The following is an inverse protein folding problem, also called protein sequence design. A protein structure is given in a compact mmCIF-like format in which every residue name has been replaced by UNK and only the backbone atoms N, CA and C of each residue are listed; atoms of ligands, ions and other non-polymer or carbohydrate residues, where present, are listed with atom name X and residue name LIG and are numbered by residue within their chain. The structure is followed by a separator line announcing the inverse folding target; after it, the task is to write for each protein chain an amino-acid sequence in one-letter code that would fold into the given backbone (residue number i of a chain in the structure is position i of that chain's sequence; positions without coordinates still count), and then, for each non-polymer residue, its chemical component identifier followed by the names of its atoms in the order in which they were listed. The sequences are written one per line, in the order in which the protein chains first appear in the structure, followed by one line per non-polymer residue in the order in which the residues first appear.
data_IF_294406033405
#
_entry.id   IF_294406033405
#
_cell.length_a   1.000
_cell.length_b   1.000
_cell.length_c   1.000
_cell.angle_alpha   90.00
_cell.angle_beta   90.00
_cell.angle_gamma   90.00
#
_symmetry.space_group_name_H-M   'P 1'
#
loop_
_entity.id
_entity.type
_entity.pdbx_description
1 polymer ?
#
# COMPACT_ATOMS: atom_id res chain seq x y z
N UNK A 1 53.84 60.90 -10.76
CA UNK A 1 54.36 59.34 -11.18
C UNK A 1 53.06 58.58 -10.59
N UNK A 2 52.67 57.74 -11.20
CA UNK A 2 51.72 56.55 -11.04
C UNK A 2 51.78 55.60 -10.35
N UNK A 3 51.41 54.97 -9.02
CA UNK A 3 51.29 54.29 -8.50
C UNK A 3 50.18 53.31 -8.72
N UNK A 4 49.80 52.02 -9.09
CA UNK A 4 48.92 51.05 -9.69
C UNK A 4 48.55 50.42 -7.98
N UNK A 5 47.58 50.57 -7.53
CA UNK A 5 47.45 49.33 -6.62
C UNK A 5 46.56 47.85 -7.12
N UNK A 6 47.07 47.56 -7.29
CA UNK A 6 46.11 45.43 -7.50
C UNK A 6 45.44 45.43 -6.22
N UNK A 7 44.01 45.53 -6.09
CA UNK A 7 43.25 44.73 -5.51
C UNK A 7 43.14 43.51 -6.18
N UNK A 8 43.75 42.38 -5.54
CA UNK A 8 43.05 41.06 -5.39
C UNK A 8 41.56 40.97 -4.75
N UNK A 9 40.30 41.16 -5.54
CA UNK A 9 39.11 40.36 -5.18
C UNK A 9 39.42 39.31 -4.72
N UNK A 10 39.49 38.53 -3.92
CA UNK A 10 38.93 37.02 -3.66
C UNK A 10 37.62 36.68 -3.54
N UNK A 11 37.22 35.77 -4.40
CA UNK A 11 35.87 35.32 -4.40
C UNK A 11 35.63 33.60 -3.66
N UNK A 12 34.99 34.15 -3.00
CA UNK A 12 34.64 32.94 -2.13
C UNK A 12 33.59 32.25 -2.46
N UNK A 13 34.36 31.24 -3.34
CA UNK A 13 33.37 30.15 -3.65
C UNK A 13 33.01 28.81 -2.63
N UNK A 14 31.15 29.69 -2.14
CA UNK A 14 30.86 28.81 -0.89
C UNK A 14 30.44 27.90 -1.78
N UNK A 15 29.87 26.76 -0.50
CA UNK A 15 30.22 25.12 -1.03
C UNK A 15 28.48 25.38 -1.66
N UNK A 16 28.41 24.15 -2.82
CA UNK A 16 27.72 24.18 -3.73
C UNK A 16 26.79 22.90 -2.09
N UNK A 17 25.63 23.54 -1.77
CA UNK A 17 24.56 22.94 -1.37
C UNK A 17 24.32 21.06 -2.12
N UNK A 18 25.03 20.35 -1.98
CA UNK A 18 24.34 19.09 -2.25
C UNK A 18 22.98 19.28 -2.09
N UNK A 19 22.34 19.29 -3.12
CA UNK A 19 20.90 18.60 -3.17
C UNK A 19 20.99 17.39 -2.65
N UNK A 20 20.56 17.19 -1.50
CA UNK A 20 19.90 15.79 -0.47
C UNK A 20 18.90 14.75 -2.00
N UNK A 21 19.53 13.95 -2.60
CA UNK A 21 18.99 13.17 -3.81
C UNK A 21 17.61 12.99 -2.43
N UNK A 22 16.39 13.40 -2.92
CA UNK A 22 15.65 12.86 -2.01
C UNK A 22 14.61 11.68 -3.05
N UNK A 23 14.96 10.63 -3.02
CA UNK A 23 13.96 9.54 -3.34
C UNK A 23 12.62 9.31 -3.55
N UNK A 24 11.95 10.24 -3.38
CA UNK A 24 10.66 10.07 -3.55
C UNK A 24 10.39 11.56 -4.58
N UNK A 25 11.11 12.78 -4.74
CA UNK A 25 10.73 13.59 -5.78
C UNK A 25 10.88 13.42 -7.25
N UNK A 26 12.08 12.22 -7.61
CA UNK A 26 12.03 11.33 -8.80
C UNK A 26 11.07 10.12 -9.70
N UNK A 27 10.79 9.56 -8.59
CA UNK A 27 10.10 8.21 -8.67
C UNK A 27 8.84 8.43 -9.35
N UNK A 28 8.45 7.64 -10.29
CA UNK A 28 6.96 7.14 -11.81
C UNK A 28 5.73 6.84 -10.12
N UNK A 29 4.87 7.36 -10.68
CA UNK A 29 3.50 7.35 -9.74
C UNK A 29 3.69 6.08 -9.15
N UNK A 30 3.62 4.56 -10.84
CA UNK A 30 3.72 3.82 -9.57
C UNK A 30 5.34 2.67 -10.43
N UNK A 31 5.95 2.55 -9.25
CA UNK A 31 7.03 2.08 -9.06
C UNK A 31 7.29 0.96 -8.67
N UNK A 32 8.62 0.55 -9.18
CA UNK A 32 8.67 -1.39 -9.20
C UNK A 32 10.24 -1.33 -8.52
N UNK A 33 10.74 -0.14 -8.37
CA UNK A 33 12.36 -0.23 -7.01
C UNK A 33 12.41 1.05 -6.83
N UNK A 34 12.94 0.92 -5.79
CA UNK A 34 13.27 2.16 -4.77
C UNK A 34 13.23 1.44 -3.49
N UNK A 35 13.57 2.42 -2.66
CA UNK A 35 12.91 2.43 -1.17
C UNK A 35 11.83 2.79 -0.77
N UNK A 36 10.99 2.06 0.37
CA UNK A 36 9.82 1.95 0.86
C UNK A 36 9.60 3.36 1.95
N UNK A 37 8.72 4.13 2.13
CA UNK A 37 8.77 5.14 2.20
C UNK A 37 7.36 5.49 3.58
N UNK A 38 6.38 5.08 3.24
CA UNK A 38 5.77 4.16 4.43
C UNK A 38 6.41 3.74 5.69
N UNK A 39 5.25 4.23 6.76
CA UNK A 39 5.92 3.49 8.64
C UNK A 39 4.96 2.06 8.69
N UNK A 40 5.84 1.11 9.45
CA UNK A 40 5.08 0.32 10.03
C UNK A 40 3.91 0.81 11.66
N UNK A 41 2.55 0.49 11.87
CA UNK A 41 2.32 0.62 12.60
C UNK A 41 1.64 -0.69 13.34
N UNK A 42 1.06 -0.60 14.26
CA UNK A 42 0.51 -1.61 15.31
C UNK A 42 -1.25 -1.13 15.64
N UNK A 43 -1.99 -1.68 15.38
CA UNK A 43 -3.61 -1.31 15.55
C UNK A 43 -4.14 -2.90 16.26
N UNK A 44 -4.79 -2.60 17.52
CA UNK A 44 -5.60 -3.95 18.03
C UNK A 44 -4.80 -5.33 17.25
N UNK A 45 -3.18 -5.15 17.39
CA UNK A 45 -2.56 -6.25 17.16
C UNK A 45 -2.49 -7.00 15.75
N UNK A 46 -2.94 -6.12 15.03
CA UNK A 46 -2.56 -5.75 13.13
C UNK A 46 -1.73 -5.11 13.24
N UNK A 47 -0.70 -5.86 12.70
CA UNK A 47 0.19 -4.70 11.94
C UNK A 47 -0.15 -3.94 10.76
N UNK A 48 0.14 -2.83 10.38
CA UNK A 48 -0.27 -2.30 8.96
C UNK A 48 1.12 -1.17 8.48
N UNK A 49 1.19 -1.54 6.98
CA UNK A 49 2.10 -0.44 6.74
C UNK A 49 1.54 0.28 5.93
N UNK A 50 1.95 1.65 6.53
CA UNK A 50 0.48 2.97 6.13
C UNK A 50 1.96 4.12 5.90
N UNK A 51 1.03 4.78 4.12
CA UNK A 51 1.52 5.91 3.63
C UNK A 51 0.57 6.54 3.25
N UNK A 52 1.23 8.02 3.73
CA UNK A 52 0.01 9.29 3.64
C UNK A 52 1.02 9.85 2.52
N UNK A 53 -0.05 11.11 1.44
CA UNK A 53 0.79 11.49 0.64
C UNK A 53 1.70 12.71 1.17
N UNK A 54 2.05 13.05 2.29
CA UNK A 54 2.56 14.05 2.93
C UNK A 54 4.07 13.75 2.91
N UNK A 55 4.18 12.12 3.01
CA UNK A 55 5.27 11.16 3.33
C UNK A 55 5.98 11.30 1.71
N UNK A 56 4.56 11.28 0.73
CA UNK A 56 5.29 11.62 -0.70
C UNK A 56 5.37 12.65 -1.41
N UNK A 57 5.31 13.45 -0.28
CA UNK A 57 5.22 15.28 -0.98
C UNK A 57 4.51 15.14 -2.22
N UNK A 58 3.18 14.06 -2.24
CA UNK A 58 2.25 14.52 -2.93
C UNK A 58 0.95 15.32 -2.70
N UNK A 59 0.08 16.05 -3.52
CA UNK A 59 -1.02 17.17 -3.36
C UNK A 59 -2.09 15.79 -2.40
N UNK A 60 -2.49 16.17 -1.60
CA UNK A 60 -3.53 14.94 -0.51
C UNK A 60 -4.85 15.28 -1.68
N UNK A 61 -5.59 14.45 -1.53
CA UNK A 61 -7.10 14.25 -2.31
C UNK A 61 -7.88 13.77 -1.27
N UNK A 62 -8.11 14.50 -0.30
CA UNK A 62 -8.64 14.23 1.00
C UNK A 62 -10.05 13.40 0.86
N UNK A 63 -10.37 12.30 1.97
CA UNK A 63 -11.81 12.30 2.29
C UNK A 63 -12.08 10.80 1.18
N UNK A 64 -11.31 10.35 1.40
CA UNK A 64 -10.97 8.50 1.07
C UNK A 64 -9.77 8.17 1.27
N UNK A 65 -9.73 7.04 2.05
CA UNK A 65 -8.37 6.40 2.22
C UNK A 65 -8.38 5.27 1.35
N UNK A 66 -7.45 4.33 0.96
CA UNK A 66 -7.06 2.89 -0.11
C UNK A 66 -6.19 2.08 1.40
N UNK A 67 -7.42 0.88 1.20
CA UNK A 67 -7.04 -0.15 1.73
C UNK A 67 -6.24 -1.22 0.58
N UNK A 68 -5.15 -1.45 0.90
CA UNK A 68 -4.23 -2.02 -0.06
C UNK A 68 -4.45 -3.58 0.18
N UNK A 69 -4.56 -4.56 -0.22
CA UNK A 69 -4.91 -5.96 0.12
C UNK A 69 -3.99 -6.85 -0.41
N UNK A 70 -2.95 -7.16 0.09
CA UNK A 70 -1.68 -8.01 -0.62
C UNK A 70 -2.11 -9.32 -1.65
N UNK A 71 -1.04 -9.69 -2.25
CA UNK A 71 -0.99 -11.15 -2.80
C UNK A 71 -0.31 -11.80 -1.58
N UNK A 72 -0.32 -13.13 -1.64
CA UNK A 72 0.39 -14.19 -0.80
C UNK A 72 1.10 -13.45 0.03
N UNK A 73 2.63 -13.09 -0.69
CA UNK A 73 3.82 -12.35 -0.32
C UNK A 73 3.70 -11.58 1.00
N UNK A 74 2.36 -11.06 1.20
CA UNK A 74 2.36 -9.89 2.07
C UNK A 74 2.76 -9.07 2.18
N UNK A 75 2.92 -8.00 3.18
CA UNK A 75 3.64 -6.39 2.82
C UNK A 75 5.15 -6.49 3.24
N UNK A 76 5.79 -8.08 3.23
CA UNK A 76 6.92 -8.26 3.63
C UNK A 76 7.64 -8.42 2.27
N UNK A 77 7.14 -8.98 1.31
CA UNK A 77 7.48 -8.27 -0.19
C UNK A 77 8.06 -6.42 -0.47
N UNK A 78 8.70 -6.49 -0.99
CA UNK A 78 8.78 -5.01 -1.18
C UNK A 78 8.36 -4.06 -2.46
N UNK A 79 7.77 -5.00 -3.09
CA UNK A 79 6.63 -4.62 -4.44
C UNK A 79 5.65 -4.42 -3.90
N UNK A 80 4.68 -4.68 -2.81
CA UNK A 80 3.91 -4.51 -2.16
C UNK A 80 3.80 -3.58 -1.46
N UNK A 81 4.83 -3.06 -0.61
CA UNK A 81 5.06 -1.65 -0.09
C UNK A 81 5.20 -0.24 -1.19
N UNK A 82 6.13 -1.01 -2.28
CA UNK A 82 6.08 -0.07 -3.23
C UNK A 82 4.92 0.53 -4.19
N UNK A 83 4.17 -0.25 -3.97
CA UNK A 83 2.30 -0.72 -4.34
C UNK A 83 1.76 0.52 -3.26
N UNK A 84 1.96 0.21 -2.38
CA UNK A 84 1.22 1.47 -1.47
C UNK A 84 1.60 2.48 -1.47
N UNK A 85 3.18 2.67 -1.11
CA UNK A 85 3.70 3.89 -1.73
C UNK A 85 3.22 4.85 -2.67
N UNK A 86 2.93 4.03 -4.21
CA UNK A 86 2.80 4.60 -4.94
C UNK A 86 1.00 5.09 -4.95
N UNK A 87 0.12 4.38 -4.32
CA UNK A 87 -1.10 5.36 -4.02
C UNK A 87 -1.45 6.34 -3.41
N UNK A 88 -0.08 6.32 -2.13
CA UNK A 88 0.21 7.80 -1.25
C UNK A 88 0.86 8.54 -2.58
N UNK A 89 1.75 8.65 -3.35
CA UNK A 89 1.98 9.34 -4.55
C UNK A 89 0.66 9.99 -5.57
N UNK A 90 -0.13 8.85 -5.79
CA UNK A 90 -1.16 9.47 -6.33
C UNK A 90 -2.45 10.38 -5.51
N UNK A 91 -1.90 10.46 -4.30
CA UNK A 91 -2.82 11.69 -3.40
C UNK A 91 -3.26 10.80 -2.13
N UNK A 92 -3.59 9.49 -2.04
CA UNK A 92 -4.37 9.07 -1.31
C UNK A 92 -3.58 8.47 0.04
N UNK A 93 -4.33 8.66 1.25
CA UNK A 93 -3.82 8.01 2.30
C UNK A 93 -4.04 6.60 2.16
N UNK A 94 -2.62 5.50 2.52
CA UNK A 94 -3.07 4.04 1.93
C UNK A 94 -2.76 2.99 3.37
N UNK A 95 -3.43 2.32 3.48
CA UNK A 95 -2.68 1.58 4.41
C UNK A 95 -2.97 -0.01 4.25
N UNK A 96 -1.95 -0.50 4.57
CA UNK A 96 -2.07 -1.90 3.88
C UNK A 96 -1.63 -3.06 5.17
N UNK A 97 -2.86 -3.77 5.96
CA UNK A 97 -2.45 -4.84 6.64
C UNK A 97 -1.29 -5.60 6.19
N UNK A 98 -1.35 -6.38 7.31
CA UNK A 98 -0.23 -7.62 7.32
C UNK A 98 -0.92 -8.80 7.45
N UNK A 99 -2.01 -9.09 6.28
CA UNK A 99 -2.97 -10.17 6.35
C UNK A 99 -2.19 -11.29 6.42
N UNK A 100 -1.27 -11.84 6.71
CA UNK A 100 -0.39 -12.81 7.60
C UNK A 100 0.02 -13.10 8.77
N UNK A 101 0.00 -11.98 9.15
CA UNK A 101 0.55 -11.90 10.51
C UNK A 101 1.78 -12.74 10.89
N UNK A 102 2.92 -11.94 9.98
CA UNK A 102 4.19 -12.13 9.42
C UNK A 102 4.44 -13.69 8.88
N UNK A 103 3.53 -14.61 8.73
CA UNK A 103 3.47 -15.63 8.35
C UNK A 103 2.87 -15.64 6.72
N UNK A 104 3.74 -15.02 5.72
CA UNK A 104 3.06 -15.10 4.10
C UNK A 104 3.51 -16.05 3.45
N UNK A 105 3.19 -16.60 2.19
CA UNK A 105 3.92 -17.09 1.44
C UNK A 105 5.49 -17.19 1.08
N UNK A 106 5.66 -17.83 0.76
CA UNK A 106 7.34 -17.71 0.51
C UNK A 106 7.37 -17.43 -1.31
N UNK A 107 9.05 -16.81 -1.56
CA UNK A 107 8.69 -16.07 -2.48
C UNK A 107 8.95 -16.86 -4.01
N UNK A 108 9.11 -18.30 -3.56
CA UNK A 108 8.94 -19.45 -4.63
C UNK A 108 7.98 -20.14 -4.19
N UNK A 109 6.28 -20.11 -4.81
CA UNK A 109 5.46 -20.60 -4.77
C UNK A 109 6.23 -22.47 -5.14
N UNK A 110 6.79 -22.34 -6.06
CA UNK A 110 7.54 -23.56 -6.29
C UNK A 110 8.27 -24.74 -5.27
N UNK A 111 8.27 -23.97 -3.73
CA UNK A 111 9.55 -24.96 -3.13
C UNK A 111 8.32 -26.04 -2.24
N UNK A 112 9.02 -26.97 -2.72
CA UNK A 112 8.35 -28.23 -2.50
C UNK A 112 8.08 -28.41 -0.56
N UNK A 113 8.44 -27.97 -0.21
CA UNK A 113 8.46 -27.35 1.42
C UNK A 113 6.98 -26.77 1.67
N UNK A 114 6.62 -25.78 0.93
CA UNK A 114 5.13 -25.10 0.70
C UNK A 114 3.89 -25.54 0.74
N UNK A 115 3.13 -25.95 1.52
CA UNK A 115 1.94 -26.47 1.82
C UNK A 115 0.60 -25.26 1.54
N UNK A 116 0.77 -25.03 0.49
CA UNK A 116 -0.26 -24.33 -0.01
C UNK A 116 -1.69 -24.30 0.25
N UNK A 117 -2.06 -26.05 0.77
CA UNK A 117 -3.70 -25.63 1.09
C UNK A 117 -3.16 -25.58 2.80
N UNK A 118 -2.06 -25.88 3.39
CA UNK A 118 -2.47 -25.50 4.77
C UNK A 118 -2.34 -23.88 4.86
N UNK A 119 -1.71 -23.43 4.00
CA UNK A 119 -1.27 -21.57 3.96
C UNK A 119 -2.89 -21.42 3.96
N UNK A 120 -3.43 -21.55 2.86
CA UNK A 120 -5.13 -21.20 2.52
C UNK A 120 -6.11 -21.42 3.58
N UNK A 121 -5.83 -22.33 4.39
CA UNK A 121 -6.84 -22.93 5.44
C UNK A 121 -6.32 -21.95 6.86
N UNK A 122 -5.27 -21.49 7.35
CA UNK A 122 -4.52 -20.88 8.14
C UNK A 122 -5.12 -19.31 7.95
N UNK A 123 -5.20 -18.91 6.59
CA UNK A 123 -5.41 -17.67 6.11
C UNK A 123 -6.91 -17.98 5.40
N UNK A 124 -8.09 -18.83 5.88
CA UNK A 124 -9.20 -18.40 6.22
C UNK A 124 -9.69 -16.97 6.09
N UNK A 125 -11.37 -17.47 5.80
CA UNK A 125 -12.22 -16.06 6.27
C UNK A 125 -12.17 -15.28 7.50
N UNK A 126 -12.11 -16.75 8.65
CA UNK A 126 -12.25 -16.39 9.81
C UNK A 126 -11.22 -15.82 10.31
N UNK A 127 -9.74 -16.27 9.55
CA UNK A 127 -8.22 -15.49 10.33
C UNK A 127 -8.57 -14.25 9.72
N UNK A 128 -8.70 -14.02 8.03
CA UNK A 128 -8.32 -12.95 7.70
C UNK A 128 -9.12 -11.85 7.22
N UNK A 129 -11.04 -11.74 8.03
CA UNK A 129 -11.62 -10.82 7.93
C UNK A 129 -11.61 -10.00 9.25
N UNK A 130 -11.19 -10.34 10.24
CA UNK A 130 -11.08 -9.58 11.40
C UNK A 130 -9.94 -8.59 11.27
N UNK A 131 -8.85 -9.04 10.65
CA UNK A 131 -7.66 -8.24 10.55
C UNK A 131 -8.03 -6.83 9.31
N UNK A 132 -8.78 -7.56 8.33
CA UNK A 132 -9.14 -6.46 7.85
C UNK A 132 -10.51 -5.46 8.76
N UNK A 133 -11.29 -5.63 9.19
CA UNK A 133 -12.31 -5.41 10.00
C UNK A 133 -11.58 -3.94 10.68
N UNK A 134 -10.32 -4.88 11.45
CA UNK A 134 -9.79 -3.79 12.72
C UNK A 134 -8.71 -2.56 11.69
N UNK A 135 -8.40 -3.08 10.44
CA UNK A 135 -8.24 -1.71 9.90
C UNK A 135 -8.96 -0.83 8.98
N UNK A 136 -10.49 -1.38 8.54
CA UNK A 136 -11.38 -0.81 8.08
C UNK A 136 -11.74 0.63 9.66
N UNK A 137 -11.86 0.26 11.38
CA UNK A 137 -11.86 0.68 12.29
C UNK A 137 -11.08 1.32 12.48
N UNK A 138 -9.09 0.93 12.08
CA UNK A 138 -8.27 2.09 12.25
C UNK A 138 -8.65 3.33 11.37
N UNK A 139 -8.74 3.24 9.87
CA UNK A 139 -8.80 4.31 8.91
C UNK A 139 -9.61 5.19 9.48
N UNK A 140 -10.79 4.59 10.03
CA UNK A 140 -12.16 5.26 10.37
C UNK A 140 -12.34 6.34 11.82
N UNK A 141 -11.38 5.39 12.98
CA UNK A 141 -11.29 6.01 14.12
C UNK A 141 -10.46 6.86 14.99
N UNK A 142 -9.39 6.40 13.88
CA UNK A 142 -7.84 6.69 14.21
C UNK A 142 -7.17 7.57 13.37
N UNK A 143 -7.72 7.42 11.65
CA UNK A 143 -7.44 8.16 10.60
C UNK A 143 -8.55 9.44 10.54
N UNK A 144 -9.78 9.27 11.10
CA UNK A 144 -10.56 10.03 10.91
C UNK A 144 -11.01 10.34 9.03
N UNK A 145 -11.08 9.09 8.24
CA UNK A 145 -11.25 8.87 6.83
C UNK A 145 -12.18 7.95 6.90
N UNK A 146 -13.86 8.94 6.14
CA UNK A 146 -14.80 7.98 6.49
C UNK A 146 -14.88 7.04 5.03
N UNK A 147 -14.69 7.13 4.20
CA UNK A 147 -14.63 6.96 2.76
C UNK A 147 -13.49 5.68 2.69
N UNK A 148 -13.80 4.90 1.97
CA UNK A 148 -12.18 3.13 1.72
C UNK A 148 -12.77 2.72 0.59
N UNK A 149 -11.59 3.24 -0.35
CA UNK A 149 -11.74 2.14 -1.36
C UNK A 149 -10.71 1.32 -1.17
N UNK A 150 -11.24 0.16 -1.20
CA UNK A 150 -10.05 -1.13 -1.30
C UNK A 150 -9.73 -1.60 -2.67
N UNK A 151 -7.91 -2.07 -2.52
CA UNK A 151 -7.25 -2.09 -3.73
C UNK A 151 -6.83 -3.58 -3.10
N UNK A 152 -6.91 -4.84 -3.92
CA UNK A 152 -7.05 -6.25 -3.42
C UNK A 152 -6.23 -7.14 -4.37
N UNK A 153 -5.25 -7.63 -4.62
CA UNK A 153 -4.47 -8.36 -5.59
C UNK A 153 -4.35 -9.86 -5.45
N UNK A 154 -4.55 -10.57 -5.69
CA UNK A 154 -4.08 -12.13 -5.92
C UNK A 154 -5.12 -12.95 -4.77
N UNK A 155 -4.82 -12.94 -3.71
CA UNK A 155 -5.68 -13.38 -2.50
C UNK A 155 -6.70 -12.00 -1.85
N UNK A 156 -5.49 -10.91 -1.92
CA UNK A 156 -6.37 -9.82 -1.27
C UNK A 156 -7.27 -9.31 -2.27
N UNK A 157 -7.44 -9.65 -3.42
CA UNK A 157 -8.45 -9.32 -4.59
C UNK A 157 -9.70 -10.00 -4.10
N UNK A 158 -9.71 -11.15 -3.36
CA UNK A 158 -11.18 -11.72 -3.05
C UNK A 158 -11.24 -10.81 -1.75
N UNK A 159 -10.36 -10.37 -0.84
CA UNK A 159 -10.99 -9.48 0.72
C UNK A 159 -11.50 -7.37 -0.53
N UNK A 160 -10.63 -7.37 -0.84
CA UNK A 160 -11.20 -6.06 -1.68
C UNK A 160 -12.68 -6.45 -2.02
N UNK A 161 -13.43 -7.49 -3.05
CA UNK A 161 -14.73 -7.62 -3.41
C UNK A 161 -15.60 -8.37 -2.17
N UNK A 162 -15.28 -8.84 -1.17
CA UNK A 162 -15.72 -9.13 0.09
C UNK A 162 -16.32 -8.22 1.00
N UNK A 163 -15.62 -7.10 1.25
CA UNK A 163 -15.80 -6.09 2.02
C UNK A 163 -16.37 -5.23 1.64
N UNK A 164 -16.82 -5.40 -0.04
CA UNK A 164 -18.03 -4.43 -0.89
C UNK A 164 -18.83 -4.81 -0.59
N UNK A 165 -19.32 -6.15 -0.30
CA UNK A 165 -20.69 -6.36 0.12
C UNK A 165 -21.28 -6.42 1.37
N UNK A 166 -22.69 -5.63 1.02
CA UNK A 166 -23.03 -5.46 2.47
C UNK A 166 -22.75 -3.63 3.09
N UNK A 167 -23.28 -3.82 4.24
CA UNK A 167 -21.88 -2.88 4.82
C UNK A 167 -21.11 -2.80 5.83
N UNK A 168 -19.89 -3.75 5.23
CA UNK A 168 -18.86 -4.34 5.48
C UNK A 168 -17.85 -2.80 5.74
N UNK A 169 -17.87 -1.88 5.29
CA UNK A 169 -16.94 -0.75 5.50
C UNK A 169 -16.12 -0.33 3.93
N UNK A 170 -16.38 -0.97 2.97
CA UNK A 170 -15.76 -0.37 1.92
C UNK A 170 -16.81 0.27 1.08
N UNK A 171 -16.35 0.98 0.37
CA UNK A 171 -16.80 1.93 -0.37
C UNK A 171 -17.41 2.02 -2.19
N UNK A 172 -15.98 1.30 -2.37
CA UNK A 172 -16.02 0.41 -3.55
C UNK A 172 -14.53 0.11 -3.97
N UNK A 173 -13.97 -1.01 -4.96
CA UNK A 173 -13.27 -1.90 -4.62
C UNK A 173 -12.44 -2.28 -6.03
N UNK A 174 -11.76 -2.42 -6.52
CA UNK A 174 -10.69 -2.95 -7.44
C UNK A 174 -9.86 -4.07 -6.82
N UNK A 175 -10.29 -5.22 -7.77
CA UNK A 175 -9.61 -6.41 -7.62
C UNK A 175 -8.77 -6.90 -8.86
N UNK A 176 -7.12 -7.18 -9.07
CA UNK A 176 -6.77 -7.85 -9.76
C UNK A 176 -6.57 -8.91 -9.48
N UNK A 177 -6.82 -10.13 -10.49
CA UNK A 177 -6.97 -11.35 -10.82
C UNK A 177 -7.06 -12.41 -9.45
N UNK A 178 -8.28 -12.06 -8.61
CA UNK A 178 -9.06 -12.21 -7.32
C UNK A 178 -8.28 -13.83 -7.32
N UNK A 179 -8.40 -14.33 -6.33
CA UNK A 179 -8.51 -16.07 -6.11
C UNK A 179 -9.54 -16.51 -5.15
N UNK A 180 -10.15 -17.38 -5.05
CA UNK A 180 -10.66 -18.43 -4.30
C UNK A 180 -11.96 -17.47 -3.66
N UNK A 181 -12.20 -16.29 -4.78
CA UNK A 181 -13.71 -15.61 -4.68
C UNK A 181 -14.94 -16.35 -4.48
N UNK A 182 -15.89 -16.90 -3.80
CA UNK A 182 -16.79 -17.40 -3.65
C UNK A 182 -18.12 -17.01 -4.48
N UNK A 183 -19.00 -17.56 -5.09
CA UNK A 183 -20.32 -17.22 -5.74
C UNK A 183 -21.34 -16.23 -4.89
N UNK A 184 -21.58 -16.39 -3.43
CA UNK A 184 -21.85 -15.47 -2.52
C UNK A 184 -21.44 -14.27 -2.31
N UNK A 185 -20.07 -14.28 -2.43
CA UNK A 185 -19.49 -13.04 -2.28
C UNK A 185 -19.76 -12.21 -3.26
N UNK A 186 -19.32 -13.00 -4.85
CA UNK A 186 -19.79 -12.25 -5.70
C UNK A 186 -21.22 -11.61 -5.75
N UNK A 187 -22.16 -12.39 -5.51
CA UNK A 187 -23.75 -11.96 -5.28
C UNK A 187 -24.08 -10.92 -4.27
N UNK A 188 -23.10 -10.95 -3.34
CA UNK A 188 -23.47 -9.83 -2.50
C UNK A 188 -22.58 -8.37 -2.37
N UNK A 189 -21.63 -8.28 -3.72
CA UNK A 189 -21.48 -6.99 -3.88
C UNK A 189 -22.25 -5.89 -4.26
N UNK A 190 -22.34 -4.94 -3.46
CA UNK A 190 -23.00 -4.12 -3.19
C UNK A 190 -23.02 -2.48 -3.41
N UNK A 191 -21.72 -2.56 -3.81
CA UNK A 191 -21.19 -0.62 -4.76
C UNK A 191 -20.10 -1.05 -6.02
N UNK A 192 -19.55 0.04 -6.29
CA UNK A 192 -18.72 0.17 -7.44
C UNK A 192 -17.57 -0.93 -7.39
N UNK A 193 -17.46 -1.86 -8.36
CA UNK A 193 -16.40 -2.64 -8.18
C UNK A 193 -15.85 -2.54 -9.66
N UNK A 194 -14.36 -2.82 -9.87
CA UNK A 194 -13.47 -3.34 -11.22
C UNK A 194 -12.77 -4.23 -10.87
N UNK A 195 -12.77 -5.05 -11.60
CA UNK A 195 -11.98 -6.51 -12.16
C UNK A 195 -11.42 -6.84 -12.98
N UNK A 196 -9.83 -6.77 -12.58
CA UNK A 196 -9.17 -7.10 -13.64
C UNK A 196 -8.42 -8.16 -13.50
N UNK A 197 -9.17 -9.20 -14.75
CA UNK A 197 -8.35 -10.53 -14.95
C UNK A 197 -7.86 -11.10 -16.00
N UNK A 198 -6.81 -11.86 -16.01
CA UNK A 198 -6.18 -12.65 -17.09
C UNK A 198 -6.45 -13.08 -17.69
N UNK A 199 -6.94 -13.04 -18.83
CA UNK A 199 -7.53 -14.02 -20.03
C UNK A 199 -6.76 -15.35 -20.06
N UNK A 200 -7.21 -16.33 -20.59
CA UNK A 200 -5.72 -17.74 -21.45
C UNK A 200 -6.46 -17.31 -22.56
#
# INVERSE_FOLDING_TARGET
MKAFGFLLAASSIGPLASATECPVADAPTVAHQGDPVGSTEEHNGVNMYITSPEKMQATTKPGIAVLYLTDVFGIQLLENKLLVDSFARAGYMTVAPDIFNGTPAPSDLNDPSFNTTAFLELHSPNATDPIVESTISHIRETLGIDRIATAGYCFGGRYALRFLGGCNGADLAFAAHPSLLQDGEISGISGPASVAAAGK
#
